data_IF_446773825636
#
_entry.id   IF_446773825636
#
_cell.length_a   1.000
_cell.length_b   1.000
_cell.length_c   1.000
_cell.angle_alpha   90.00
_cell.angle_beta   90.00
_cell.angle_gamma   90.00
#
_symmetry.space_group_name_H-M   'P 1'
#
loop_
_entity.id
_entity.type
_entity.pdbx_description
1 polymer ?
#
# COMPACT_ATOMS: atom_id res chain seq x y z
N UNK A 1 23.10 13.86 15.10
CA UNK A 1 22.60 12.60 15.38
C UNK A 1 22.67 12.35 17.02
N UNK A 2 22.28 12.97 17.83
CA UNK A 2 22.15 13.09 19.48
C UNK A 2 21.12 11.70 19.34
N UNK A 3 21.13 11.10 20.77
CA UNK A 3 20.39 9.85 21.12
C UNK A 3 18.87 10.57 21.46
N UNK A 4 18.73 11.48 21.28
CA UNK A 4 17.15 12.18 21.67
C UNK A 4 16.72 12.55 19.76
N UNK A 5 17.32 12.62 18.90
CA UNK A 5 16.97 12.56 17.90
C UNK A 5 16.60 11.21 17.35
N UNK A 6 17.75 10.40 17.52
CA UNK A 6 17.01 9.34 17.10
C UNK A 6 16.02 8.17 17.23
N UNK A 7 15.74 8.70 19.04
CA UNK A 7 14.19 7.71 19.64
C UNK A 7 13.35 9.28 19.07
N UNK A 8 12.91 10.22 18.94
CA UNK A 8 12.47 10.96 18.17
C UNK A 8 11.69 10.32 16.39
N UNK A 9 12.68 10.00 15.89
CA UNK A 9 12.68 9.47 14.85
C UNK A 9 11.87 7.84 14.49
N UNK A 10 12.07 7.00 15.91
CA UNK A 10 11.87 6.00 15.45
C UNK A 10 10.22 5.86 16.10
N UNK A 11 9.56 6.87 17.77
CA UNK A 11 8.75 6.90 17.41
C UNK A 11 7.80 7.55 16.11
N UNK A 12 7.99 8.22 15.40
CA UNK A 12 7.50 8.92 14.12
C UNK A 12 7.07 7.63 13.45
N UNK A 13 8.10 6.93 13.30
CA UNK A 13 8.22 5.83 12.10
C UNK A 13 7.19 4.98 12.79
N UNK A 14 7.29 4.44 13.86
CA UNK A 14 6.18 3.85 14.35
C UNK A 14 4.60 4.17 14.66
N UNK A 15 4.60 5.52 14.31
CA UNK A 15 3.33 6.10 14.38
C UNK A 15 2.46 5.94 12.96
N UNK A 16 3.81 6.21 11.90
CA UNK A 16 3.11 6.06 10.69
C UNK A 16 3.30 4.80 9.96
N UNK A 17 3.90 4.24 10.73
CA UNK A 17 3.61 2.21 10.30
C UNK A 17 2.20 1.98 11.17
N UNK A 18 1.32 2.35 11.57
CA UNK A 18 0.15 1.95 12.46
C UNK A 18 -1.03 2.91 11.17
N UNK A 19 -0.38 4.27 10.97
CA UNK A 19 -1.46 4.70 10.53
C UNK A 19 -1.24 4.20 8.88
N UNK A 20 -0.30 3.14 8.24
CA UNK A 20 -0.34 2.75 7.34
C UNK A 20 -1.54 1.39 7.57
N UNK A 21 -1.11 1.05 8.46
CA UNK A 21 -1.82 -0.19 8.49
C UNK A 21 -3.20 0.07 8.35
N UNK A 22 -3.99 0.63 9.45
CA UNK A 22 -5.19 0.88 9.39
C UNK A 22 -5.62 1.76 7.94
N UNK A 23 -4.93 2.41 6.98
CA UNK A 23 -5.25 3.08 5.22
C UNK A 23 -5.77 2.09 4.92
N UNK A 24 -4.57 0.93 4.81
CA UNK A 24 -4.70 -0.26 4.26
C UNK A 24 -5.78 -1.14 4.47
N UNK A 25 -6.51 -1.30 6.14
CA UNK A 25 -7.82 -1.86 6.35
C UNK A 25 -8.82 -0.97 5.91
N UNK A 26 -8.55 -0.10 5.77
CA UNK A 26 -9.79 0.94 5.27
C UNK A 26 -9.80 0.53 4.13
N UNK A 27 -8.77 0.28 3.21
CA UNK A 27 -8.57 0.79 1.52
C UNK A 27 -9.58 -0.65 0.84
N UNK A 28 -10.02 -1.87 1.68
CA UNK A 28 -10.61 -3.04 0.70
C UNK A 28 -10.48 -3.85 0.02
N UNK A 29 -10.77 -4.53 -0.46
CA UNK A 29 -10.38 -5.59 -0.96
C UNK A 29 -11.22 -5.19 -2.83
N UNK A 30 -10.76 -5.45 -4.00
CA UNK A 30 -9.21 -5.84 -4.55
C UNK A 30 -8.74 -5.14 -3.91
N UNK A 31 -8.14 -3.65 -3.62
CA UNK A 31 -6.97 -2.45 -3.52
C UNK A 31 -6.01 -2.97 -2.49
N UNK A 32 -6.56 -3.59 -1.69
CA UNK A 32 -5.57 -4.20 -0.15
C UNK A 32 -4.53 -5.08 -1.05
N UNK A 33 -5.39 -5.93 -1.59
CA UNK A 33 -4.78 -7.39 -2.22
C UNK A 33 -3.07 -7.24 -3.12
N UNK A 34 -4.18 -6.35 -4.17
CA UNK A 34 -3.09 -5.67 -4.96
C UNK A 34 -1.55 -4.79 -4.64
N UNK A 35 -2.12 -4.32 -3.40
CA UNK A 35 -1.32 -3.34 -2.83
C UNK A 35 0.26 -4.50 -1.87
N UNK A 36 -0.67 -5.03 -1.38
CA UNK A 36 -0.03 -5.88 -0.75
C UNK A 36 1.25 -7.07 -2.11
N UNK A 37 0.48 -7.68 -2.67
CA UNK A 37 0.98 -8.19 -3.39
C UNK A 37 1.80 -7.72 -4.33
N UNK A 38 1.95 -6.86 -4.61
CA UNK A 38 3.13 -5.13 -5.17
C UNK A 38 4.31 -5.42 -4.56
N UNK A 39 3.73 -4.61 -3.32
CA UNK A 39 4.59 -4.06 -2.86
C UNK A 39 5.62 -5.34 -1.45
N UNK A 40 4.79 -5.84 -0.46
CA UNK A 40 4.96 -6.95 0.40
C UNK A 40 5.78 -8.34 -0.76
N UNK A 41 4.85 -8.45 -1.43
CA UNK A 41 4.76 -9.99 -1.80
C UNK A 41 5.54 -9.99 -3.60
N UNK A 42 6.28 -8.99 -3.27
CA UNK A 42 7.06 -8.73 -4.76
C UNK A 42 6.33 -8.99 -6.38
N UNK A 43 5.35 -9.12 -6.21
CA UNK A 43 4.47 -10.24 -7.48
C UNK A 43 4.37 -9.00 -9.04
N UNK A 44 4.87 -9.51 -10.23
CA UNK A 44 4.54 -8.95 -11.05
C UNK A 44 3.29 -8.68 -11.29
N UNK A 45 2.96 -7.47 -12.33
CA UNK A 45 1.95 -6.96 -12.90
C UNK A 45 1.28 -8.17 -13.51
N UNK A 46 1.57 -8.89 -14.09
CA UNK A 46 1.48 -10.26 -14.97
C UNK A 46 0.81 -11.42 -13.61
N UNK A 47 1.69 -11.55 -12.95
CA UNK A 47 0.91 -12.75 -11.76
C UNK A 47 -0.36 -12.04 -11.33
N UNK A 48 -0.14 -10.40 -11.04
CA UNK A 48 -1.44 -10.14 -10.12
C UNK A 48 -2.51 -10.23 -11.35
N UNK A 49 -2.25 -9.55 -12.86
CA UNK A 49 -2.89 -9.84 -13.46
C UNK A 49 -4.02 -11.08 -13.42
N UNK A 50 -3.18 -12.28 -13.46
CA UNK A 50 -3.53 -13.48 -14.00
C UNK A 50 -4.30 -13.98 -12.27
N UNK A 51 -4.03 -13.64 -11.04
CA UNK A 51 -4.72 -13.83 -10.23
C UNK A 51 -5.85 -13.17 -10.12
N UNK A 52 -6.24 -12.07 -10.54
CA UNK A 52 -7.80 -11.20 -10.22
C UNK A 52 -8.25 -11.63 -11.60
N UNK A 53 -7.94 -12.04 -12.58
CA UNK A 53 -8.72 -13.02 -14.12
C UNK A 53 -8.61 -11.44 -14.50
N UNK A 54 -8.16 -10.51 -14.68
CA UNK A 54 -7.85 -9.58 -15.54
C UNK A 54 -7.54 -10.10 -17.03
N UNK A 55 -8.07 -9.34 -17.85
CA UNK A 55 -8.40 -9.27 -19.55
C UNK A 55 -6.49 -8.99 -20.22
N UNK A 56 -5.77 -8.28 -19.23
CA UNK A 56 -4.59 -7.76 -19.54
C UNK A 56 -4.05 -6.74 -18.52
N UNK A 57 -2.66 -6.89 -18.64
CA UNK A 57 -2.02 -6.32 -17.41
C UNK A 57 -1.86 -5.05 -17.39
N UNK A 58 -2.82 -4.20 -18.42
CA UNK A 58 -2.70 -2.46 -18.17
C UNK A 58 -4.23 -2.53 -17.36
N UNK A 59 -4.92 -3.30 -17.52
CA UNK A 59 -6.42 -2.88 -16.86
C UNK A 59 -5.84 -3.28 -15.12
N UNK A 60 -4.85 -4.12 -14.64
CA UNK A 60 -4.09 -4.66 -13.69
C UNK A 60 -3.56 -3.64 -13.01
N UNK A 61 -2.60 -2.56 -13.78
CA UNK A 61 -1.96 -1.29 -13.32
C UNK A 61 -2.64 0.03 -13.10
N UNK A 62 -3.43 0.22 -13.99
CA UNK A 62 -5.16 1.03 -13.61
C UNK A 62 -5.66 1.27 -12.42
N UNK A 63 -5.84 -0.05 -12.25
CA UNK A 63 -6.64 -0.87 -10.95
C UNK A 63 -5.28 -0.48 -9.62
N UNK A 64 -4.31 -0.81 -9.99
CA UNK A 64 -3.19 -0.65 -8.73
C UNK A 64 -2.85 1.26 -8.68
N UNK A 65 -2.91 1.66 -9.52
CA UNK A 65 -2.94 3.08 -9.72
C UNK A 65 -4.21 3.63 -8.69
N UNK A 66 -5.25 3.77 -9.01
CA UNK A 66 -6.19 3.87 -8.58
C UNK A 66 -6.86 3.33 -6.92
N UNK A 67 -6.10 2.17 -6.74
CA UNK A 67 -5.97 1.47 -5.26
C UNK A 67 -4.63 2.21 -4.66
N UNK A 68 -3.71 2.94 -5.19
CA UNK A 68 -2.50 3.60 -5.13
C UNK A 68 -3.47 5.16 -4.54
N UNK A 69 -4.02 5.42 -5.55
CA UNK A 69 -4.70 6.98 -4.70
C UNK A 69 -5.71 7.12 -3.74
N UNK A 70 -6.17 6.23 -3.52
CA UNK A 70 -7.23 5.85 -2.44
C UNK A 70 -6.61 5.64 -1.06
N UNK A 71 -5.45 4.82 -1.15
CA UNK A 71 -4.61 4.61 -0.04
C UNK A 71 -3.96 6.30 0.20
N UNK A 72 -3.41 6.62 -0.95
CA UNK A 72 -2.69 8.03 -0.12
C UNK A 72 -3.36 8.94 0.24
N UNK A 73 -5.13 8.90 -0.15
CA UNK A 73 -5.94 9.49 0.19
C UNK A 73 -6.51 8.73 1.95
N UNK A 74 -6.08 8.24 2.34
CA UNK A 74 -6.73 7.48 3.51
C UNK A 74 -5.47 7.75 4.36
N UNK A 75 -4.45 7.20 3.94
CA UNK A 75 -3.04 7.72 4.90
C UNK A 75 -2.78 9.25 5.35
N UNK A 76 -2.98 10.46 4.15
CA UNK A 76 -2.73 11.66 4.57
C UNK A 76 -4.46 12.35 5.01
N UNK A 77 -4.89 11.95 4.57
CA UNK A 77 -6.19 12.57 5.05
C UNK A 77 -7.14 12.06 6.28
N UNK A 78 -6.70 10.88 7.32
CA UNK A 78 -7.04 10.32 8.27
C UNK A 78 -6.59 11.16 9.49
#
# INVERSE_FOLDING_TARGET
LTVDEDVEQQQQTDLDFEKMKDALEKLGEPCRTIIQDFYLNNLSMQDICEKFGYTNTDNAKTQKYKCLQRLKKLFFQS
#
